data_IF_596202120331
#
_entry.id   IF_596202120331
#
_cell.length_a   1.000
_cell.length_b   1.000
_cell.length_c   1.000
_cell.angle_alpha   90.00
_cell.angle_beta   90.00
_cell.angle_gamma   90.00
#
_symmetry.space_group_name_H-M   'P 1'
#
loop_
_entity.id
_entity.type
_entity.pdbx_description
1 polymer ?
#
# COMPACT_ATOMS: atom_id res chain seq x y z
N UNK A 1 -23.40 30.38 57.56
CA UNK A 1 -23.34 30.86 56.10
C UNK A 1 -24.56 31.07 55.57
N UNK A 2 -25.17 32.04 54.80
CA UNK A 2 -25.84 31.80 54.37
C UNK A 2 -26.49 30.83 53.03
N UNK A 3 -27.36 30.10 52.93
CA UNK A 3 -27.43 29.17 51.59
C UNK A 3 -27.21 29.88 50.58
N UNK A 4 -28.15 30.83 50.33
CA UNK A 4 -27.88 31.19 49.04
C UNK A 4 -26.26 32.08 48.57
N UNK A 5 -25.63 32.39 49.92
CA UNK A 5 -24.39 32.65 49.67
C UNK A 5 -23.62 31.52 48.64
N UNK A 6 -23.85 30.23 49.42
CA UNK A 6 -22.59 29.26 49.46
C UNK A 6 -23.28 28.87 47.64
N UNK A 7 -24.17 29.14 47.71
CA UNK A 7 -25.14 28.85 46.08
C UNK A 7 -23.93 29.65 44.92
N UNK A 8 -24.26 30.76 45.78
CA UNK A 8 -23.15 31.71 44.29
C UNK A 8 -21.73 31.48 44.44
N UNK A 9 -20.89 31.13 45.14
CA UNK A 9 -19.90 31.18 45.70
C UNK A 9 -19.46 29.54 44.48
N UNK A 10 -20.37 28.75 44.82
CA UNK A 10 -20.25 27.59 43.94
C UNK A 10 -20.65 28.20 42.17
N UNK A 11 -21.40 28.77 41.97
CA UNK A 11 -21.72 29.00 40.61
C UNK A 11 -20.38 29.77 40.30
N UNK A 12 -19.97 30.84 41.09
CA UNK A 12 -18.35 31.62 40.68
C UNK A 12 -17.33 30.74 40.16
N UNK A 13 -17.06 29.51 40.92
CA UNK A 13 -16.27 28.72 40.89
C UNK A 13 -16.25 28.16 39.81
N UNK A 14 -17.68 28.11 38.98
CA UNK A 14 -17.79 26.42 38.09
C UNK A 14 -17.44 27.72 36.81
N UNK A 15 -17.91 28.78 36.84
CA UNK A 15 -17.77 29.84 35.88
C UNK A 15 -16.03 30.11 35.86
N UNK A 16 -15.15 30.50 36.82
CA UNK A 16 -13.80 30.70 36.74
C UNK A 16 -13.31 29.08 36.51
N UNK A 17 -13.51 28.06 36.93
CA UNK A 17 -12.89 27.27 36.12
C UNK A 17 -13.47 26.74 34.59
N UNK A 18 -14.40 27.26 34.20
CA UNK A 18 -14.59 27.65 32.45
C UNK A 18 -13.82 28.05 32.12
N UNK A 19 -13.83 29.63 32.31
CA UNK A 19 -12.65 30.81 31.94
C UNK A 19 -11.56 29.94 31.71
N UNK A 20 -10.85 29.48 32.89
CA UNK A 20 -9.11 28.73 32.90
C UNK A 20 -9.53 27.40 32.41
N UNK A 21 -10.70 26.94 31.66
CA UNK A 21 -10.44 25.81 31.12
C UNK A 21 -10.02 26.27 29.10
N UNK A 22 -11.24 27.10 29.02
CA UNK A 22 -11.27 28.13 27.53
C UNK A 22 -9.97 28.42 27.00
N UNK A 23 -9.70 29.07 28.45
CA UNK A 23 -8.24 30.34 28.34
C UNK A 23 -7.16 29.21 28.01
N UNK A 24 -6.64 27.94 29.09
CA UNK A 24 -5.53 27.05 28.78
C UNK A 24 -6.29 26.16 26.89
N UNK A 25 -7.05 26.09 26.71
CA UNK A 25 -7.41 25.63 25.56
C UNK A 25 -7.38 26.42 24.13
N UNK A 26 -7.25 27.33 24.40
CA UNK A 26 -6.81 28.50 22.92
C UNK A 26 -5.86 28.72 23.14
N UNK A 27 -4.72 29.02 24.19
CA UNK A 27 -3.56 28.99 24.28
C UNK A 27 -2.54 27.69 23.86
N UNK A 28 -3.08 26.51 24.21
CA UNK A 28 -2.59 25.31 23.64
C UNK A 28 -2.86 25.02 22.04
N UNK A 29 -4.18 25.70 21.51
CA UNK A 29 -4.53 25.77 20.23
C UNK A 29 -3.68 26.98 19.29
N UNK A 30 -3.58 27.80 19.42
CA UNK A 30 -2.20 28.47 19.70
C UNK A 30 -1.32 28.29 18.63
N UNK A 31 -0.52 27.56 19.59
CA UNK A 31 0.85 27.08 19.49
C UNK A 31 0.28 25.89 18.48
N UNK A 32 -0.90 25.27 18.04
CA UNK A 32 -0.56 23.97 16.87
C UNK A 32 -0.15 24.58 15.83
N UNK A 33 0.83 23.19 15.31
CA UNK A 33 1.12 23.72 13.77
C UNK A 33 0.26 23.59 13.03
N UNK A 34 0.38 24.95 12.48
CA UNK A 34 -0.47 25.25 10.72
C UNK A 34 0.00 24.13 9.79
N UNK A 35 -0.39 23.40 9.13
CA UNK A 35 -0.44 23.07 7.78
C UNK A 35 -0.95 24.33 6.92
N UNK A 36 0.42 24.74 5.94
CA UNK A 36 0.11 25.87 4.99
C UNK A 36 -0.52 25.18 3.79
N UNK A 37 0.18 23.69 3.57
CA UNK A 37 -0.03 23.06 2.18
C UNK A 37 -0.09 21.64 2.21
N UNK A 38 -0.16 20.86 1.42
CA UNK A 38 0.08 19.64 1.02
C UNK A 38 0.68 19.53 -0.13
N UNK A 39 1.85 18.55 -0.29
CA UNK A 39 2.30 18.12 -1.52
C UNK A 39 2.42 16.76 -1.43
N UNK A 40 2.52 16.71 -2.82
CA UNK A 40 3.20 14.92 -3.34
C UNK A 40 4.43 14.80 -3.73
N UNK A 41 4.59 13.80 -3.67
CA UNK A 41 6.00 13.42 -3.47
C UNK A 41 5.90 12.11 -4.87
N UNK A 42 6.30 12.94 -6.07
CA UNK A 42 6.62 11.45 -6.90
C UNK A 42 7.82 11.47 -7.91
N UNK A 43 8.87 11.42 -6.93
CA UNK A 43 9.92 11.50 -7.83
C UNK A 43 10.62 10.07 -8.28
N UNK A 44 10.06 9.21 -7.42
CA UNK A 44 10.36 7.61 -7.53
C UNK A 44 9.19 6.78 -8.26
N UNK A 45 9.27 6.42 -9.39
CA UNK A 45 8.46 5.83 -10.47
C UNK A 45 7.82 4.55 -9.61
N UNK A 46 6.38 4.47 -9.75
CA UNK A 46 5.61 3.15 -9.81
C UNK A 46 4.83 3.72 -7.95
N UNK A 47 5.09 4.92 -7.37
CA UNK A 47 4.39 5.06 -6.35
C UNK A 47 4.19 6.64 -5.92
N UNK A 48 3.37 7.40 -5.63
CA UNK A 48 3.13 8.89 -4.79
C UNK A 48 2.95 8.93 -2.99
N UNK A 49 2.82 9.62 -2.68
CA UNK A 49 2.39 10.02 -1.50
C UNK A 49 2.15 11.94 -1.16
N UNK A 50 1.18 11.74 -0.85
CA UNK A 50 1.57 13.45 0.23
C UNK A 50 1.86 13.43 1.23
N UNK A 51 2.38 15.18 1.98
CA UNK A 51 3.08 15.32 2.94
C UNK A 51 2.92 16.57 3.11
N UNK A 52 2.37 16.99 4.53
CA UNK A 52 2.12 18.32 5.16
C UNK A 52 3.30 19.08 4.58
N UNK A 53 3.31 20.49 4.63
CA UNK A 53 4.42 21.77 5.38
C UNK A 53 3.60 22.54 5.70
N UNK A 54 4.24 22.61 7.02
CA UNK A 54 3.64 23.04 8.47
C UNK A 54 4.40 25.33 8.66
N UNK A 55 4.09 25.75 8.92
CA UNK A 55 3.71 27.38 8.69
C UNK A 55 5.36 27.31 9.23
N UNK A 56 6.79 27.72 8.84
CA UNK A 56 7.41 27.80 9.51
C UNK A 56 8.76 26.77 9.04
N UNK A 57 7.95 25.73 8.83
CA UNK A 57 8.51 24.05 8.69
C UNK A 57 8.05 23.53 6.95
N UNK A 58 8.99 24.91 6.13
CA UNK A 58 8.63 24.55 4.38
C UNK A 58 10.14 23.28 4.00
N UNK A 59 9.62 22.80 3.13
CA UNK A 59 10.56 22.06 2.32
C UNK A 59 12.02 22.83 1.71
N UNK A 60 12.95 22.75 2.57
CA UNK A 60 14.67 23.56 2.25
C UNK A 60 15.32 22.82 1.04
N UNK A 61 14.89 21.80 1.47
CA UNK A 61 15.78 20.43 0.01
C UNK A 61 15.09 19.28 -0.74
N UNK A 62 15.02 18.55 -2.00
CA UNK A 62 14.45 17.68 -2.49
C UNK A 62 15.81 17.07 -3.02
N UNK A 63 16.34 15.99 -2.71
CA UNK A 63 17.17 15.42 -2.99
C UNK A 63 17.60 13.91 -3.25
N UNK A 64 18.04 13.84 -4.09
CA UNK A 64 18.38 12.26 -5.19
C UNK A 64 19.12 11.84 -4.50
N UNK A 65 19.79 10.73 -4.29
CA UNK A 65 20.41 9.87 -2.96
C UNK A 65 20.83 9.06 -4.19
N UNK A 66 20.03 8.41 -5.02
CA UNK A 66 20.15 7.28 -6.22
C UNK A 66 18.98 7.28 -7.18
N UNK A 67 18.54 6.48 -7.73
CA UNK A 67 17.67 6.08 -8.50
C UNK A 67 16.33 6.07 -7.93
N UNK A 68 16.92 5.21 -7.20
CA UNK A 68 15.26 4.59 -6.18
C UNK A 68 15.63 5.04 -4.15
N UNK A 69 16.13 6.32 -4.31
CA UNK A 69 16.68 6.49 -2.95
C UNK A 69 16.93 8.12 -2.82
N UNK A 70 15.31 8.79 -1.85
CA UNK A 70 15.62 10.44 -2.27
C UNK A 70 15.30 10.96 -0.70
N UNK A 71 15.35 11.84 -0.31
CA UNK A 71 15.15 12.57 0.85
C UNK A 71 14.68 14.22 0.58
N UNK A 72 13.70 14.38 1.84
CA UNK A 72 12.74 15.58 1.56
C UNK A 72 13.61 16.27 2.93
N UNK A 73 14.22 17.19 3.41
CA UNK A 73 14.48 18.26 4.11
C UNK A 73 13.54 19.25 4.06
N UNK A 74 13.29 19.57 5.80
CA UNK A 74 12.53 21.09 5.55
C UNK A 74 13.40 21.53 6.80
N UNK A 75 13.13 22.91 6.91
CA UNK A 75 14.05 23.76 7.81
C UNK A 75 13.91 23.74 8.52
N UNK A 76 14.75 24.95 9.36
CA UNK A 76 14.47 24.97 10.75
C UNK A 76 14.16 26.33 11.11
N UNK A 77 13.51 26.90 11.75
CA UNK A 77 12.78 27.94 11.53
C UNK A 77 13.97 28.42 12.89
N UNK A 78 14.40 29.93 12.54
CA UNK A 78 15.34 31.08 13.21
C UNK A 78 15.74 31.08 14.57
N UNK A 79 13.98 30.24 15.18
CA UNK A 79 13.99 31.07 16.81
C UNK A 79 13.93 29.08 17.41
N UNK A 80 14.09 28.37 16.65
CA UNK A 80 14.02 27.01 17.09
C UNK A 80 15.64 26.30 16.89
N UNK A 81 16.19 26.01 18.36
CA UNK A 81 17.27 25.29 17.74
C UNK A 81 17.54 23.89 17.85
N UNK A 82 17.74 22.93 16.66
CA UNK A 82 18.02 21.91 16.90
C UNK A 82 19.07 20.92 16.66
N UNK A 83 19.76 20.21 16.94
CA UNK A 83 20.69 19.14 16.65
C UNK A 83 20.24 18.97 15.14
N UNK A 84 19.28 18.32 14.27
CA UNK A 84 19.43 18.16 13.11
C UNK A 84 17.67 18.53 12.69
N UNK A 85 17.06 19.27 11.49
CA UNK A 85 15.84 19.19 10.66
C UNK A 85 15.40 17.62 10.86
N UNK A 86 13.79 17.96 10.80
CA UNK A 86 13.52 17.14 10.41
C UNK A 86 13.30 16.63 8.90
N UNK A 87 13.58 15.61 8.76
CA UNK A 87 13.73 14.83 7.47
C UNK A 87 13.08 13.70 7.13
N UNK A 88 12.72 13.17 5.94
CA UNK A 88 12.09 11.86 5.33
C UNK A 88 13.42 11.48 4.56
N UNK A 89 13.20 10.10 4.63
CA UNK A 89 14.38 9.53 3.41
C UNK A 89 13.47 8.40 3.24
N UNK A 90 13.37 8.58 1.51
CA UNK A 90 12.16 7.57 1.04
C UNK A 90 13.18 6.75 -0.17
N UNK A 91 13.30 5.40 0.17
CA UNK A 91 13.58 4.69 -0.29
C UNK A 91 12.73 3.12 -1.03
N UNK A 92 13.01 2.92 -2.34
CA UNK A 92 12.62 1.70 -3.02
C UNK A 92 13.52 0.82 -2.96
N UNK A 93 12.90 -0.51 -2.64
CA UNK A 93 13.47 -1.75 -2.51
C UNK A 93 12.93 -2.52 -3.83
N UNK A 94 13.62 -2.68 -4.53
CA UNK A 94 13.01 -3.54 -5.59
C UNK A 94 13.54 -4.94 -5.69
N UNK A 95 12.89 -5.72 -4.56
CA UNK A 95 12.90 -6.73 -4.63
C UNK A 95 11.36 -7.40 -3.52
N UNK A 96 10.96 -8.40 -4.24
CA UNK A 96 8.97 -8.42 -3.98
C UNK A 96 8.99 -9.27 -2.35
N UNK A 97 7.91 -8.68 -2.12
CA UNK A 97 7.60 -9.01 -0.58
C UNK A 97 7.32 -10.20 -0.40
N UNK A 98 8.44 -10.85 0.68
CA UNK A 98 7.97 -12.36 1.00
C UNK A 98 6.45 -12.10 1.77
N UNK A 99 5.92 -13.32 0.71
CA UNK A 99 4.56 -13.24 1.81
C UNK A 99 4.45 -13.64 3.33
N UNK A 100 5.42 -14.31 3.71
CA UNK A 100 5.85 -14.49 5.09
C UNK A 100 5.82 -12.88 6.20
N UNK A 101 6.02 -12.01 5.22
CA UNK A 101 6.19 -10.79 6.16
C UNK A 101 4.52 -10.02 6.48
N UNK A 102 3.21 -10.80 5.94
CA UNK A 102 1.91 -10.06 6.24
C UNK A 102 1.71 -10.28 7.55
N UNK A 103 2.34 -11.00 8.93
CA UNK A 103 2.23 -11.11 10.01
C UNK A 103 2.07 -9.64 10.26
N UNK A 104 0.83 -8.39 10.93
CA UNK A 104 0.66 -7.52 11.26
C UNK A 104 1.06 -6.24 10.35
N UNK A 105 0.90 -6.83 9.24
CA UNK A 105 0.07 -5.30 8.01
C UNK A 105 -1.04 -5.05 7.95
N UNK A 106 -0.80 -4.02 7.67
CA UNK A 106 -2.65 -2.97 7.68
C UNK A 106 -2.52 -2.24 6.24
N UNK A 107 -3.93 -2.56 6.12
CA UNK A 107 -4.30 -1.23 4.65
C UNK A 107 -4.57 -0.49 4.60
N UNK A 108 -4.06 0.53 3.95
CA UNK A 108 -4.72 1.87 3.71
C UNK A 108 -5.63 2.53 2.83
N UNK A 109 -6.28 3.26 3.40
CA UNK A 109 -7.60 4.14 2.56
C UNK A 109 -7.19 3.75 1.17
N UNK A 110 -5.86 3.40 0.19
CA UNK A 110 -5.60 3.10 -1.36
C UNK A 110 -5.46 1.42 -1.62
N UNK A 111 -6.02 0.95 0.09
CA UNK A 111 -5.53 -0.22 0.19
C UNK A 111 -4.25 -0.99 -0.35
N UNK A 112 -3.37 -0.29 -0.20
CA UNK A 112 -2.00 -0.89 -0.09
C UNK A 112 -1.36 -1.54 1.51
N UNK A 113 -1.01 -2.74 1.14
CA UNK A 113 -0.07 -2.99 2.63
C UNK A 113 0.69 -2.17 2.79
N UNK A 114 0.56 -2.44 4.43
CA UNK A 114 1.71 -1.48 5.10
C UNK A 114 2.15 -1.59 6.41
N UNK A 115 3.37 -1.53 7.00
CA UNK A 115 3.80 -2.18 8.29
C UNK A 115 4.59 -1.09 8.92
N UNK A 116 4.68 -1.11 10.20
CA UNK A 116 5.84 -0.17 10.76
C UNK A 116 6.70 -0.63 11.12
N UNK A 117 7.98 0.17 11.47
CA UNK A 117 9.40 -0.40 11.08
C UNK A 117 9.67 0.15 12.58
N UNK A 118 10.25 -1.42 13.37
CA UNK A 118 10.44 -1.48 14.76
C UNK A 118 11.39 -0.32 15.41
N UNK A 119 11.35 -0.08 16.25
CA UNK A 119 12.01 1.48 16.88
C UNK A 119 12.82 2.86 16.11
N UNK A 120 11.83 2.84 15.36
CA UNK A 120 11.59 3.74 14.14
C UNK A 120 10.65 4.41 13.85
N UNK A 121 10.32 6.05 13.44
CA UNK A 121 9.44 6.54 12.98
C UNK A 121 8.85 6.44 11.56
N UNK A 122 8.56 5.23 10.74
CA UNK A 122 8.75 4.89 9.39
C UNK A 122 8.39 3.85 9.31
N UNK A 123 7.85 3.71 7.97
CA UNK A 123 6.64 2.50 7.91
C UNK A 123 7.34 1.99 6.12
N UNK A 124 6.92 0.55 6.35
CA UNK A 124 7.39 -0.07 4.79
C UNK A 124 5.87 -0.15 4.55
N UNK A 125 6.24 0.14 2.69
CA UNK A 125 5.10 -0.12 2.18
C UNK A 125 5.49 -1.20 0.84
N UNK A 126 4.26 -2.26 0.93
CA UNK A 126 4.48 -3.45 0.29
C UNK A 126 3.67 -3.21 -1.31
N UNK A 127 4.28 -3.81 -2.21
CA UNK A 127 3.83 -4.25 -3.74
C UNK A 127 4.24 -5.45 -3.79
N UNK A 128 3.70 -6.20 -5.06
CA UNK A 128 4.10 -7.44 -5.51
C UNK A 128 5.76 -7.68 -6.04
N UNK A 129 6.21 -6.65 -6.33
CA UNK A 129 7.44 -5.94 -7.47
C UNK A 129 8.04 -5.67 -6.33
N UNK A 130 8.20 -4.45 -5.89
CA UNK A 130 8.72 -3.83 -4.40
C UNK A 130 8.23 -3.31 -3.40
N UNK A 131 9.46 -2.82 -2.50
CA UNK A 131 8.86 -2.20 -1.15
C UNK A 131 9.37 -1.05 -1.28
N UNK A 132 8.36 0.07 -0.36
CA UNK A 132 9.18 1.44 -0.38
C UNK A 132 9.38 1.49 0.98
N UNK A 133 10.27 2.08 1.25
CA UNK A 133 10.34 2.35 2.47
C UNK A 133 10.50 4.16 3.23
N UNK A 134 9.78 4.18 3.96
CA UNK A 134 9.54 5.89 4.06
C UNK A 134 9.71 6.09 5.97
N UNK A 135 11.40 6.74 6.28
CA UNK A 135 11.46 6.71 7.36
C UNK A 135 11.86 8.58 7.70
N UNK A 136 11.07 9.20 8.22
CA UNK A 136 10.92 10.11 9.57
C UNK A 136 12.09 10.28 10.35
N UNK A 137 13.12 11.20 9.95
CA UNK A 137 14.30 11.03 11.22
C UNK A 137 13.52 13.24 11.78
N UNK A 138 12.99 12.92 13.22
CA UNK A 138 13.21 14.59 13.36
C UNK A 138 13.23 14.35 14.97
N UNK A 139 14.49 15.20 15.67
CA UNK A 139 15.31 15.20 16.16
C UNK A 139 13.89 15.89 17.80
N UNK A 140 12.86 14.74 18.36
CA UNK A 140 12.25 15.31 18.83
C UNK A 140 11.82 16.51 19.22
N UNK A 141 10.98 16.92 17.52
CA UNK A 141 10.91 18.30 17.11
C UNK A 141 9.22 18.56 17.32
N UNK A 142 8.34 17.42 18.00
CA UNK A 142 6.66 17.47 18.15
C UNK A 142 6.63 18.92 18.75
N UNK A 143 7.12 19.06 20.21
CA UNK A 143 7.60 20.69 20.79
C UNK A 143 7.19 21.99 20.18
N UNK A 144 7.98 21.88 18.78
CA UNK A 144 8.53 23.38 18.15
C UNK A 144 7.97 23.70 17.04
N UNK A 145 6.65 22.81 16.78
CA UNK A 145 6.21 22.79 15.68
C UNK A 145 6.01 22.25 14.90
N UNK A 146 6.52 21.39 14.56
CA UNK A 146 6.48 19.93 13.32
C UNK A 146 6.19 18.29 13.91
N UNK A 147 4.69 18.38 13.32
CA UNK A 147 4.13 17.33 14.14
C UNK A 147 4.06 15.90 13.19
N UNK A 148 5.35 15.27 13.49
CA UNK A 148 5.60 14.20 13.35
C UNK A 148 4.96 13.51 13.04
N UNK A 149 3.96 13.05 13.85
CA UNK A 149 2.74 11.76 13.61
C UNK A 149 2.01 12.80 12.68
N UNK A 150 1.77 13.65 12.86
CA UNK A 150 0.47 13.91 11.38
C UNK A 150 1.21 14.34 9.94
N UNK A 151 2.72 13.91 10.14
CA UNK A 151 3.36 14.13 8.60
C UNK A 151 3.14 12.55 8.22
N UNK A 152 3.48 11.57 9.01
CA UNK A 152 3.88 9.98 9.34
C UNK A 152 2.01 9.76 8.83
N UNK A 153 0.69 10.01 9.44
CA UNK A 153 -0.66 9.60 9.16
C UNK A 153 -1.04 10.06 7.67
N UNK A 154 -0.50 11.24 7.28
CA UNK A 154 -1.00 12.43 5.85
C UNK A 154 -0.12 10.97 4.69
N UNK A 155 1.29 10.81 5.20
CA UNK A 155 1.87 9.68 4.15
C UNK A 155 1.35 8.53 4.45
N UNK A 156 0.39 7.85 5.08
CA UNK A 156 0.38 6.80 5.08
C UNK A 156 -1.32 6.64 4.29
N UNK A 157 -1.87 7.50 4.79
CA UNK A 157 -3.39 7.58 4.11
C UNK A 157 -3.40 7.81 2.83
N UNK A 158 -2.36 8.60 2.43
CA UNK A 158 -2.17 9.46 0.65
C UNK A 158 -1.67 8.25 -0.24
N UNK A 159 -0.62 7.43 0.02
CA UNK A 159 0.33 6.57 -0.22
C UNK A 159 -0.72 5.43 -1.42
N UNK A 160 -0.22 5.53 -2.49
CA UNK A 160 -0.65 4.62 -3.20
C UNK A 160 0.16 4.21 -4.85
N UNK A 161 0.21 2.97 -4.65
CA UNK A 161 1.02 2.76 -6.09
C UNK A 161 0.29 3.71 -7.58
N UNK A 162 1.06 3.92 -8.15
CA UNK A 162 0.83 4.50 -9.83
C UNK A 162 1.16 3.41 -10.46
N UNK A 163 0.45 2.97 -11.21
CA UNK A 163 0.68 2.43 -12.66
C UNK A 163 1.88 2.68 -13.36
N UNK A 164 2.99 2.04 -13.41
CA UNK A 164 3.90 2.91 -14.64
C UNK A 164 3.28 2.69 -16.01
N UNK A 165 2.90 4.31 -16.31
CA UNK A 165 2.43 4.40 -17.41
C UNK A 165 2.95 4.02 -18.44
N UNK A 166 2.41 2.86 -19.59
CA UNK A 166 3.50 2.38 -20.49
C UNK A 166 3.11 0.89 -20.47
N UNK A 167 3.20 -0.34 -19.06
CA UNK A 167 2.23 -1.63 -18.96
C UNK A 167 0.96 -1.61 -18.43
N UNK A 168 -0.43 -1.67 -19.13
CA UNK A 168 -1.54 -1.70 -18.59
C UNK A 168 -2.22 -2.80 -17.84
N UNK A 169 -0.99 -3.39 -17.10
CA UNK A 169 -1.25 -4.64 -16.62
C UNK A 169 -1.22 -4.44 -15.04
N UNK A 170 -2.85 -4.16 -14.84
CA UNK A 170 -3.20 -4.17 -13.47
C UNK A 170 -2.48 -4.91 -12.54
N UNK A 171 -1.90 -3.95 -10.92
CA UNK A 171 -0.88 -5.17 -10.30
C UNK A 171 -1.61 -6.47 -9.82
N UNK A 172 -3.12 -6.54 -10.10
CA UNK A 172 -3.86 -8.05 -9.86
C UNK A 172 -3.10 -9.13 -10.76
N UNK A 173 -3.31 -8.49 -12.29
CA UNK A 173 -2.67 -9.31 -12.88
C UNK A 173 -1.45 -10.00 -13.03
N UNK A 174 -0.47 -9.24 -12.53
CA UNK A 174 1.21 -9.68 -12.35
C UNK A 174 1.30 -10.25 -11.31
N UNK A 175 0.18 -10.21 -10.18
CA UNK A 175 0.27 -11.43 -8.83
C UNK A 175 -0.19 -12.68 -9.59
N UNK A 176 -1.10 -12.73 -10.32
CA UNK A 176 -1.56 -14.11 -10.76
C UNK A 176 -0.21 -14.94 -12.31
N UNK A 177 0.39 -13.96 -12.49
CA UNK A 177 1.69 -14.04 -13.73
C UNK A 177 2.68 -14.48 -12.56
N UNK A 178 2.84 -14.61 -11.16
CA UNK A 178 4.12 -14.82 -10.33
C UNK A 178 4.03 -15.92 -9.44
N UNK A 179 2.72 -15.84 -9.03
CA UNK A 179 1.57 -17.17 -8.10
C UNK A 179 0.66 -17.86 -8.44
N UNK A 180 0.73 -19.01 -8.27
CA UNK A 180 -0.67 -20.25 -8.38
C UNK A 180 -1.46 -19.13 -8.14
N UNK A 181 -2.44 -18.47 -8.70
CA UNK A 181 -3.93 -18.80 -7.74
C UNK A 181 -4.90 -19.12 -7.91
N UNK A 182 -6.07 -19.33 -7.49
CA UNK A 182 -7.11 -20.34 -7.58
C UNK A 182 -7.98 -19.59 -9.09
N UNK A 183 -8.19 -20.50 -10.22
CA UNK A 183 -8.95 -19.96 -11.08
C UNK A 183 -10.38 -19.35 -10.82
N UNK A 184 -10.74 -20.02 -9.73
CA UNK A 184 -11.99 -19.19 -9.09
C UNK A 184 -12.38 -18.22 -8.15
N UNK A 185 -10.97 -17.59 -7.90
CA UNK A 185 -10.47 -16.74 -7.19
C UNK A 185 -10.37 -15.38 -7.93
N UNK A 186 -10.41 -15.83 -9.38
CA UNK A 186 -10.13 -14.41 -10.15
C UNK A 186 -10.94 -13.74 -10.76
N UNK A 187 -12.35 -13.58 -9.89
CA UNK A 187 -13.50 -12.69 -10.39
C UNK A 187 -13.19 -11.68 -9.81
N UNK A 188 -11.91 -10.89 -9.62
CA UNK A 188 -11.41 -9.61 -9.04
C UNK A 188 -10.45 -8.71 -9.96
N UNK A 189 -10.54 -9.63 -11.07
CA UNK A 189 -9.13 -8.88 -12.55
C UNK A 189 -10.29 -8.01 -13.75
N UNK A 190 -10.10 -7.05 -13.70
CA UNK A 190 -10.18 -6.18 -15.31
C UNK A 190 -10.93 -6.80 -15.69
N UNK A 191 -11.95 -6.17 -15.99
CA UNK A 191 -13.43 -6.58 -17.44
C UNK A 191 -12.93 -6.91 -18.68
N UNK A 192 -11.52 -6.71 -18.83
CA UNK A 192 -10.90 -7.00 -19.98
C UNK A 192 -10.75 -8.71 -19.92
N UNK A 193 -10.46 -9.34 -18.73
CA UNK A 193 -10.07 -10.75 -18.28
C UNK A 193 -11.31 -11.97 -18.09
N UNK A 194 -12.30 -11.12 -17.87
CA UNK A 194 -13.50 -12.15 -17.28
C UNK A 194 -14.17 -12.88 -18.68
N UNK A 195 -13.98 -12.58 -20.03
CA UNK A 195 -14.70 -13.48 -20.76
C UNK A 195 -13.73 -15.01 -20.73
N UNK A 196 -12.28 -14.17 -21.09
CA UNK A 196 -11.33 -15.67 -20.96
C UNK A 196 -11.34 -16.37 -19.89
N UNK A 197 -11.29 -15.75 -18.71
CA UNK A 197 -11.69 -16.81 -17.79
C UNK A 197 -12.78 -17.27 -17.44
N UNK A 198 -13.99 -16.90 -17.86
CA UNK A 198 -15.44 -17.57 -17.91
C UNK A 198 -14.49 -18.64 -18.90
N UNK A 199 -14.61 -18.67 -20.18
CA UNK A 199 -14.97 -19.33 -21.54
C UNK A 199 -13.43 -20.86 -21.30
N UNK A 200 -12.80 -20.31 -20.71
CA UNK A 200 -11.46 -21.28 -19.65
C UNK A 200 -12.36 -22.38 -18.70
N UNK A 201 -12.39 -21.65 -17.56
CA UNK A 201 -13.94 -22.34 -16.59
C UNK A 201 -15.00 -23.16 -17.57
N UNK A 202 -15.48 -23.08 -18.06
CA UNK A 202 -16.36 -23.52 -19.07
C UNK A 202 -15.83 -25.00 -19.51
N UNK A 203 -15.00 -24.65 -20.58
CA UNK A 203 -13.89 -26.05 -21.09
C UNK A 203 -13.48 -26.91 -20.30
N UNK A 204 -13.06 -26.45 -18.88
CA UNK A 204 -12.95 -27.46 -17.69
C UNK A 204 -14.19 -28.07 -17.00
N UNK A 205 -15.24 -27.58 -17.01
CA UNK A 205 -16.40 -28.68 -16.85
C UNK A 205 -16.95 -29.09 -18.00
N UNK A 206 -16.66 -28.87 -18.88
CA UNK A 206 -16.92 -29.50 -20.35
C UNK A 206 -16.25 -31.32 -20.66
N UNK A 207 -14.46 -31.14 -20.14
CA UNK A 207 -14.10 -31.94 -19.82
C UNK A 207 -14.64 -32.97 -18.16
N UNK A 208 -14.87 -32.52 -17.77
CA UNK A 208 -15.66 -32.97 -16.96
C UNK A 208 -14.84 -32.75 -15.39
N UNK A 209 -14.12 -31.70 -15.56
CA UNK A 209 -12.99 -31.27 -14.66
C UNK A 209 -13.67 -30.48 -13.72
N UNK A 210 -13.31 -30.08 -12.35
CA UNK A 210 -13.68 -29.11 -11.47
C UNK A 210 -12.58 -27.84 -11.53
N UNK A 211 -13.02 -26.61 -12.19
CA UNK A 211 -12.46 -25.40 -12.20
C UNK A 211 -11.18 -25.00 -10.64
N UNK A 212 -12.10 -25.44 -9.56
CA UNK A 212 -11.48 -25.01 -7.93
C UNK A 212 -10.29 -25.74 -7.88
N UNK A 213 -10.23 -26.78 -8.77
CA UNK A 213 -8.92 -27.65 -8.39
C UNK A 213 -8.13 -26.98 -9.29
N UNK A 214 -7.88 -26.00 -10.04
CA UNK A 214 -6.89 -25.85 -10.80
C UNK A 214 -6.27 -23.89 -10.01
N UNK A 215 -5.22 -24.21 -10.23
CA UNK A 215 -4.53 -23.08 -9.86
C UNK A 215 -4.01 -22.74 -11.66
N UNK A 216 -3.79 -21.18 -11.70
CA UNK A 216 -3.32 -19.83 -12.74
C UNK A 216 -2.45 -19.27 -12.62
N UNK A 217 -1.85 -19.22 -13.82
CA UNK A 217 -0.64 -18.53 -14.51
C UNK A 217 -1.01 -17.73 -15.82
N UNK A 218 -1.37 -16.40 -15.68
CA UNK A 218 -1.36 -16.44 -16.93
C UNK A 218 -0.87 -14.74 -17.56
N UNK A 219 -0.61 -14.95 -19.06
CA UNK A 219 0.25 -14.41 -19.70
C UNK A 219 -0.66 -13.46 -20.99
N UNK A 220 -0.33 -12.12 -20.91
CA UNK A 220 -0.68 -11.15 -22.12
C UNK A 220 0.58 -11.50 -23.47
N UNK A 221 -0.01 -11.65 -24.73
CA UNK A 221 1.12 -11.54 -25.85
C UNK A 221 0.23 -11.30 -26.57
N UNK A 222 0.18 -9.89 -27.46
CA UNK A 222 -0.62 -9.50 -28.34
C UNK A 222 -1.97 -9.52 -28.32
N UNK A 223 -2.62 -10.27 -29.74
CA UNK A 223 -4.00 -10.45 -28.85
C UNK A 223 -4.25 -11.78 -28.26
N UNK A 224 -3.78 -12.34 -27.68
CA UNK A 224 -3.58 -13.49 -26.93
C UNK A 224 -3.61 -13.76 -25.47
N UNK A 225 -4.54 -14.22 -24.52
CA UNK A 225 -4.71 -14.37 -23.32
C UNK A 225 -4.06 -15.88 -23.17
N UNK A 226 -2.77 -16.27 -22.24
CA UNK A 226 -2.10 -17.74 -22.00
C UNK A 226 -2.71 -18.08 -20.89
N UNK A 227 -3.38 -19.40 -20.39
CA UNK A 227 -3.35 -19.66 -19.19
C UNK A 227 -2.63 -20.97 -18.80
N UNK A 228 -1.84 -20.96 -18.10
CA UNK A 228 -1.00 -21.92 -17.01
C UNK A 228 -1.44 -22.42 -16.36
N UNK A 229 -2.13 -23.88 -16.46
CA UNK A 229 -2.88 -24.34 -15.40
C UNK A 229 -2.18 -25.51 -14.58
N UNK A 230 -1.95 -25.39 -13.39
CA UNK A 230 -1.59 -26.50 -12.74
C UNK A 230 -2.88 -27.21 -11.36
N UNK A 231 -3.29 -28.13 -11.59
CA UNK A 231 -4.16 -28.96 -10.84
C UNK A 231 -3.69 -29.59 -9.57
N UNK A 232 -4.21 -29.00 -8.21
CA UNK A 232 -3.86 -29.02 -6.93
C UNK A 232 -3.56 -30.56 -6.67
N UNK A 233 -3.35 -31.63 -7.70
CA UNK A 233 -3.08 -32.98 -7.53
C UNK A 233 -1.42 -33.15 -7.88
N UNK A 234 -0.85 -32.13 -8.51
CA UNK A 234 0.15 -31.80 -8.70
C UNK A 234 1.47 -32.00 -7.67
N UNK A 235 0.59 -31.19 -6.35
CA UNK A 235 0.91 -30.48 -5.33
C UNK A 235 0.94 -31.73 -4.28
N UNK A 236 0.44 -32.98 -4.30
CA UNK A 236 0.61 -33.94 -3.25
C UNK A 236 1.80 -34.30 -3.23
N UNK A 237 2.36 -34.72 -1.86
CA UNK A 237 3.25 -35.85 -1.60
C UNK A 237 3.57 -36.44 -2.23
N UNK A 238 3.23 -37.58 -2.86
CA UNK A 238 3.36 -38.32 -3.65
C UNK A 238 3.78 -38.34 -5.42
N UNK A 239 4.03 -36.98 -4.91
CA UNK A 239 4.12 -36.10 -6.61
C UNK A 239 5.00 -35.08 -6.33
N UNK A 240 5.85 -34.44 -5.35
CA UNK A 240 6.77 -33.46 -5.28
C UNK A 240 8.21 -33.93 -6.12
N UNK A 241 8.18 -35.35 -6.46
CA UNK A 241 9.66 -35.61 -6.91
C UNK A 241 9.24 -36.00 -8.46
N UNK A 242 8.17 -35.83 -9.25
CA UNK A 242 7.85 -35.98 -10.19
C UNK A 242 7.64 -35.08 -11.46
N UNK A 243 8.95 -35.11 -12.75
CA UNK A 243 8.58 -34.39 -13.32
C UNK A 243 7.38 -34.24 -14.69
N UNK A 244 7.36 -33.11 -14.47
CA UNK A 244 5.76 -32.66 -15.33
C UNK A 244 4.73 -32.77 -15.43
N UNK A 245 3.15 -33.33 -15.41
CA UNK A 245 2.41 -33.24 -15.34
C UNK A 245 1.54 -34.49 -14.52
N UNK A 246 2.05 -35.07 -13.35
CA UNK A 246 1.53 -36.15 -12.72
C UNK A 246 0.02 -36.41 -12.63
N UNK A 247 -0.53 -35.85 -12.38
CA UNK A 247 -2.34 -35.77 -12.32
C UNK A 247 -2.34 -35.55 -13.67
N UNK A 248 -1.76 -35.52 -14.49
CA UNK A 248 -2.80 -35.36 -16.28
C UNK A 248 -3.39 -34.35 -16.53
N UNK A 249 -3.45 -33.55 -15.88
CA UNK A 249 -4.79 -32.70 -16.11
C UNK A 249 -3.86 -31.20 -16.08
N UNK A 250 -2.69 -31.34 -15.95
CA UNK A 250 -2.36 -29.63 -16.29
C UNK A 250 -2.10 -29.60 -17.67
N UNK A 251 -2.45 -27.97 -17.62
CA UNK A 251 -2.18 -27.64 -19.18
C UNK A 251 -2.58 -26.12 -19.48
N UNK A 252 -1.83 -25.52 -20.61
CA UNK A 252 -1.73 -24.48 -21.06
C UNK A 252 -3.32 -24.41 -22.34
N UNK A 253 -3.65 -23.44 -21.54
CA UNK A 253 -5.18 -23.29 -22.58
C UNK A 253 -4.40 -21.24 -23.46
N UNK A 254 -4.84 -21.48 -24.46
CA UNK A 254 -4.60 -20.31 -25.15
C UNK A 254 -6.00 -19.23 -25.79
N UNK A 255 -6.51 -18.16 -25.47
CA UNK A 255 -7.81 -17.55 -25.53
C UNK A 255 -7.46 -16.43 -26.90
N UNK A 256 -7.79 -16.25 -27.68
CA UNK A 256 -7.98 -15.13 -28.62
C UNK A 256 -8.96 -14.29 -28.45
N UNK A 257 -8.35 -12.81 -27.99
CA UNK A 257 -8.83 -12.00 -27.94
C UNK A 257 -10.30 -11.39 -28.53
N UNK A 258 -9.58 -11.39 -30.05
CA UNK A 258 -10.41 -10.60 -31.08
C UNK A 258 -11.74 -11.97 -31.17
N UNK A 259 -11.09 -12.90 -31.57
CA UNK A 259 -12.52 -13.82 -31.91
C UNK A 259 -12.97 -14.83 -30.32
N UNK A 260 -12.86 -13.98 -29.32
CA UNK A 260 -13.63 -14.43 -28.35
C UNK A 260 -13.12 -15.71 -28.05
N UNK A 261 -12.15 -16.77 -28.32
CA UNK A 261 -12.35 -18.02 -28.29
C UNK A 261 -10.96 -18.83 -27.56
N UNK A 262 -11.04 -20.06 -27.27
CA UNK A 262 -9.90 -20.84 -27.26
C UNK A 262 -9.38 -21.67 -28.20
N UNK A 263 -8.15 -20.98 -28.88
CA UNK A 263 -7.67 -21.52 -30.12
C UNK A 263 -6.47 -22.82 -29.76
N UNK A 264 -6.20 -22.81 -28.27
CA UNK A 264 -5.56 -24.17 -28.32
C UNK A 264 -5.69 -24.69 -26.95
N UNK A 265 -5.69 -25.49 -26.39
CA UNK A 265 -5.66 -26.79 -25.24
C UNK A 265 -4.56 -27.69 -25.15
N UNK A 266 -3.45 -27.38 -24.38
CA UNK A 266 -2.15 -28.26 -24.26
C UNK A 266 -2.02 -28.81 -23.60
N UNK A 267 -2.17 -30.49 -22.50
CA UNK A 267 -1.33 -31.11 -21.47
C UNK A 267 -0.54 -30.73 -21.69
N UNK A 268 0.21 -30.46 -20.28
CA UNK A 268 1.79 -31.17 -20.59
C UNK A 268 2.39 -32.06 -20.09
N UNK A 269 3.60 -31.90 -20.55
CA UNK A 269 4.40 -33.67 -21.07
C UNK A 269 5.13 -33.67 -19.90
#
# INVERSE_FOLDING_TARGET
MNKKLLILIIILLILLIILISMGIFLFLNKNKPKIIETKTFSEISGFSFEYPVFKNWEVAEIKKISENEYYIKFNVPGDVELYMPPQLNIKKINEPSKQTDNLGMKKNANGVWYSELSGLLGYVFSSNNFRVVITLISGGVEKKGFLSQVTINKIIDSFKFTSLSGSSIEPDAIYAMTHPVLLTSLPEFSEKYQNAISAVMEKLKQDKENPDNFYVKMKEKNQTIIFELSHKDDYKPENINTIGNPSGKSRTIIYDTNQSKIISDLLWK
#
